data_IF_878912433842
#
_entry.id   IF_878912433842
#
_cell.length_a   1.000
_cell.length_b   1.000
_cell.length_c   1.000
_cell.angle_alpha   90.00
_cell.angle_beta   90.00
_cell.angle_gamma   90.00
#
_symmetry.space_group_name_H-M   'P 1'
#
loop_
_entity.id
_entity.type
_entity.pdbx_description
1 polymer ?
#
# COMPACT_ATOMS: atom_id res chain seq x y z
N UNK A 1 13.15 20.70 10.86
CA UNK A 1 12.68 20.32 9.26
C UNK A 1 13.44 19.35 9.12
N UNK A 2 14.48 18.88 8.89
CA UNK A 2 15.23 18.01 8.16
C UNK A 2 14.30 16.22 8.98
N UNK A 3 13.65 16.37 9.93
CA UNK A 3 13.20 14.98 10.45
C UNK A 3 11.74 14.70 9.88
N UNK A 4 11.02 15.86 9.56
CA UNK A 4 9.81 16.27 9.51
C UNK A 4 9.51 15.13 7.52
N UNK A 5 10.58 15.89 6.88
CA UNK A 5 10.82 15.87 5.24
C UNK A 5 11.29 14.17 5.46
N UNK A 6 12.62 13.40 6.19
CA UNK A 6 13.01 12.57 6.23
C UNK A 6 11.62 11.66 6.79
N UNK A 7 10.80 12.03 7.87
CA UNK A 7 9.66 11.05 8.54
C UNK A 7 8.45 10.71 7.34
N UNK A 8 8.29 11.67 6.20
CA UNK A 8 7.64 11.50 5.01
C UNK A 8 7.72 10.30 4.13
N UNK A 9 9.30 10.18 4.27
CA UNK A 9 9.75 9.37 3.16
C UNK A 9 9.41 7.71 3.89
N UNK A 10 9.45 7.44 5.51
CA UNK A 10 9.32 6.43 5.87
C UNK A 10 7.80 5.75 4.70
N UNK A 11 6.68 6.20 4.98
CA UNK A 11 5.36 5.68 4.07
C UNK A 11 6.00 5.28 2.56
N UNK A 12 6.33 6.33 2.19
CA UNK A 12 6.86 5.95 0.74
C UNK A 12 7.35 4.79 0.41
N UNK A 13 8.31 5.04 1.04
CA UNK A 13 9.54 3.56 1.12
C UNK A 13 8.79 2.00 1.45
N UNK A 14 8.21 2.43 2.65
CA UNK A 14 7.22 0.96 2.86
C UNK A 14 6.09 0.53 2.18
N UNK A 15 5.69 1.53 1.10
CA UNK A 15 4.99 0.60 0.40
C UNK A 15 5.65 0.47 -1.34
N UNK A 16 7.15 1.03 -1.50
CA UNK A 16 7.49 0.13 -2.89
C UNK A 16 8.32 -0.78 -1.89
N UNK A 17 8.33 -1.56 -1.37
CA UNK A 17 9.33 -2.34 -0.65
C UNK A 17 8.36 -3.38 -0.36
N UNK A 18 7.08 -3.02 -0.13
CA UNK A 18 5.93 -4.00 -0.28
C UNK A 18 5.04 -4.48 -1.41
N UNK A 19 5.39 -3.50 -2.48
CA UNK A 19 4.80 -3.10 -4.06
C UNK A 19 5.26 -4.48 -4.59
N UNK A 20 6.98 -4.61 -4.42
CA UNK A 20 8.17 -5.05 -5.13
C UNK A 20 8.27 -6.41 -4.34
N UNK A 21 8.74 -6.56 -2.99
CA UNK A 21 9.17 -7.75 -2.46
C UNK A 21 8.08 -8.71 -2.41
N UNK A 22 6.65 -8.04 -1.73
CA UNK A 22 5.23 -8.94 -0.69
C UNK A 22 4.42 -9.36 -1.82
N UNK A 23 3.88 -7.98 -2.56
CA UNK A 23 3.18 -8.40 -3.67
C UNK A 23 3.52 -8.96 -5.04
N UNK A 24 4.40 -8.15 -5.32
CA UNK A 24 4.54 -8.94 -6.98
C UNK A 24 6.01 -9.39 -6.51
N UNK A 25 6.67 -9.92 -5.73
CA UNK A 25 7.80 -10.89 -5.93
C UNK A 25 8.97 -10.60 -6.85
N UNK A 26 9.82 -9.27 -7.10
CA UNK A 26 10.25 -8.95 -8.06
C UNK A 26 10.00 -9.87 -9.33
N UNK A 27 8.91 -9.79 -9.43
CA UNK A 27 8.05 -10.00 -11.33
C UNK A 27 7.59 -8.98 -11.83
N UNK A 28 7.99 -8.12 -12.34
CA UNK A 28 7.58 -6.79 -13.16
C UNK A 28 8.01 -7.05 -15.00
N UNK A 29 6.52 -7.23 -15.34
CA UNK A 29 6.88 -7.02 -17.18
C UNK A 29 7.18 -6.05 -17.20
N UNK A 30 8.44 -5.45 -17.88
CA UNK A 30 8.76 -4.40 -18.39
C UNK A 30 8.35 -3.59 -19.56
N UNK A 31 7.51 -5.19 -20.20
CA UNK A 31 7.32 -3.83 -21.66
C UNK A 31 5.72 -3.50 -21.69
N UNK A 32 5.14 -4.23 -20.58
CA UNK A 32 3.40 -3.33 -20.06
C UNK A 32 3.80 -2.30 -19.27
N UNK A 33 5.25 -1.68 -18.59
CA UNK A 33 5.25 -0.82 -17.89
C UNK A 33 4.83 0.82 -19.03
N UNK A 34 5.39 0.27 -20.38
CA UNK A 34 5.09 1.47 -21.18
C UNK A 34 3.80 1.43 -21.85
N UNK A 35 2.94 0.53 -21.86
CA UNK A 35 1.66 0.38 -22.24
C UNK A 35 0.44 0.93 -21.14
N UNK A 36 0.07 2.37 -21.22
CA UNK A 36 -1.04 2.87 -20.26
C UNK A 36 -2.15 2.04 -19.94
N UNK A 37 -2.55 0.93 -21.17
CA UNK A 37 -3.63 0.30 -20.94
C UNK A 37 -3.19 -1.08 -20.50
N UNK A 38 -2.10 -1.46 -19.97
CA UNK A 38 -0.97 -2.60 -19.75
C UNK A 38 -2.06 -3.13 -18.18
N UNK A 39 -1.11 -3.89 -17.66
CA UNK A 39 -1.57 -4.71 -16.03
C UNK A 39 -1.14 -3.21 -14.67
N UNK A 40 -0.41 -2.38 -15.02
CA UNK A 40 -0.13 -1.80 -14.53
C UNK A 40 -0.93 -0.40 -14.93
N UNK A 41 -1.91 -0.54 -15.94
CA UNK A 41 -3.21 0.29 -15.74
C UNK A 41 -4.00 1.59 -14.68
N UNK A 42 -3.89 0.16 -13.45
CA UNK A 42 -4.86 0.47 -12.70
C UNK A 42 -6.55 1.22 -13.16
N UNK A 43 -7.40 2.12 -11.90
CA UNK A 43 -8.04 2.97 -12.65
C UNK A 43 -7.33 4.39 -12.99
N UNK A 44 -7.32 4.44 -14.09
CA UNK A 44 -6.35 6.01 -14.49
C UNK A 44 -5.70 5.71 -14.64
N UNK A 45 -4.67 5.33 -14.45
CA UNK A 45 -2.96 4.94 -14.12
C UNK A 45 -2.76 4.85 -12.29
N UNK A 46 -3.60 5.20 -11.67
CA UNK A 46 -3.20 5.61 -10.12
C UNK A 46 -3.87 3.99 -9.22
N UNK A 47 -2.87 3.81 -8.13
CA UNK A 47 -3.53 2.52 -7.86
C UNK A 47 -4.04 3.21 -6.22
N UNK A 48 -5.24 3.28 -5.98
CA UNK A 48 -6.06 4.13 -5.19
C UNK A 48 -5.36 3.30 -3.51
N UNK A 49 -4.94 1.75 -3.76
CA UNK A 49 -5.11 1.38 -2.61
C UNK A 49 -3.65 1.61 -1.82
N UNK A 50 -2.65 2.25 -3.01
CA UNK A 50 -1.12 2.74 -2.69
C UNK A 50 -1.67 3.75 -2.08
N UNK A 51 -2.47 4.79 -2.23
CA UNK A 51 -2.90 6.29 -1.99
C UNK A 51 -3.23 6.00 -0.58
N UNK A 52 -4.69 4.66 -0.49
CA UNK A 52 -5.12 4.81 0.91
C UNK A 52 -3.67 4.07 2.21
N UNK A 53 -3.46 3.77 1.86
CA UNK A 53 -1.73 2.92 2.74
C UNK A 53 -0.87 3.69 2.78
N UNK A 54 -0.58 5.09 1.96
CA UNK A 54 0.21 6.14 2.06
C UNK A 54 -0.29 7.06 3.31
N UNK A 55 -1.51 7.18 3.01
CA UNK A 55 -1.88 8.10 3.93
C UNK A 55 -2.37 7.97 5.56
N UNK A 56 -2.83 6.02 5.11
CA UNK A 56 -2.17 5.25 6.84
C UNK A 56 -1.30 5.66 7.14
N UNK A 57 -0.50 5.88 6.22
CA UNK A 57 1.45 5.44 7.23
C UNK A 57 1.66 7.11 7.42
N UNK A 58 1.38 7.97 6.94
CA UNK A 58 1.91 9.40 7.14
C UNK A 58 0.92 9.72 8.15
N UNK A 59 -0.28 9.62 8.62
CA UNK A 59 -1.31 10.11 10.10
C UNK A 59 -0.59 9.06 11.08
N UNK A 60 -0.29 8.01 10.79
CA UNK A 60 0.83 7.12 12.15
C UNK A 60 1.64 7.76 12.02
N UNK A 61 2.92 8.37 11.20
CA UNK A 61 3.99 8.41 11.36
C UNK A 61 3.91 10.47 12.05
N UNK A 62 2.54 11.00 12.07
CA UNK A 62 2.45 12.29 12.22
C UNK A 62 1.27 12.04 13.93
N UNK A 63 0.89 10.81 14.14
CA UNK A 63 0.10 11.06 14.96
C UNK A 63 0.55 11.62 16.45
N UNK A 64 2.05 12.07 16.87
CA UNK A 64 2.48 12.18 17.74
C UNK A 64 2.44 13.59 17.96
N UNK A 65 2.20 14.48 16.92
CA UNK A 65 2.12 16.25 16.78
C UNK A 65 0.62 15.75 17.35
N UNK A 66 -0.24 15.07 17.41
CA UNK A 66 -1.60 15.20 18.06
C UNK A 66 -1.72 15.06 19.34
N UNK A 67 -1.25 13.94 19.52
CA UNK A 67 -1.08 13.64 21.20
C UNK A 67 0.32 13.82 22.00
N UNK A 68 0.44 14.43 22.90
CA UNK A 68 1.06 14.90 23.69
C UNK A 68 1.96 13.76 24.22
N UNK A 69 1.27 12.93 24.94
CA UNK A 69 2.15 11.03 25.42
C UNK A 69 3.07 10.42 23.82
N UNK A 70 2.17 10.47 23.00
CA UNK A 70 2.69 9.90 21.94
C UNK A 70 3.81 10.26 21.45
N UNK A 71 4.55 11.23 21.74
CA UNK A 71 5.90 12.29 20.81
C UNK A 71 7.03 11.51 20.81
N UNK A 72 7.01 10.39 21.64
CA UNK A 72 8.05 9.42 21.48
C UNK A 72 7.60 8.84 20.14
N UNK A 73 6.80 8.44 19.51
CA UNK A 73 6.74 8.06 18.53
C UNK A 73 7.05 9.31 17.13
N UNK A 74 7.36 10.09 17.37
CA UNK A 74 7.66 11.07 16.47
C UNK A 74 9.01 11.01 16.62
N UNK A 75 9.87 10.68 17.25
CA UNK A 75 11.62 10.22 17.28
C UNK A 75 11.58 8.72 15.91
N UNK A 76 10.61 8.14 16.07
CA UNK A 76 10.47 6.76 14.94
C UNK A 76 9.76 7.00 14.36
N UNK A 77 8.73 8.72 13.55
CA UNK A 77 7.68 8.52 12.69
C UNK A 77 8.36 8.03 11.17
N UNK A 78 9.63 7.86 11.02
CA UNK A 78 9.68 7.16 9.46
C UNK A 78 10.06 6.04 9.49
N UNK A 79 10.31 5.40 10.91
CA UNK A 79 9.82 3.82 10.55
C UNK A 79 8.40 3.18 11.11
N UNK A 80 8.06 3.98 11.75
CA UNK A 80 6.34 3.46 12.00
C UNK A 80 5.54 3.86 10.81
N UNK A 81 6.24 5.02 9.74
CA UNK A 81 5.39 5.05 8.77
C UNK A 81 5.47 3.96 7.70
N UNK A 82 7.03 3.68 7.85
CA UNK A 82 7.18 2.33 6.82
C UNK A 82 6.70 1.25 7.40
N UNK A 83 6.93 0.97 8.36
CA UNK A 83 5.92 -0.41 9.39
C UNK A 83 4.37 -0.95 8.59
N UNK A 84 3.83 0.40 8.96
CA UNK A 84 2.84 0.95 8.76
C UNK A 84 1.62 0.96 7.51
N UNK A 85 2.92 1.98 6.13
CA UNK A 85 2.15 1.70 4.88
C UNK A 85 2.66 0.35 3.92
N UNK A 86 3.73 -0.17 4.47
CA UNK A 86 4.20 -1.82 4.19
C UNK A 86 3.13 -2.68 4.55
N UNK A 87 2.33 -2.61 5.96
CA UNK A 87 1.51 -3.71 6.58
C UNK A 87 -0.26 -3.33 6.04
N UNK A 88 -0.23 -1.74 6.06
CA UNK A 88 -1.54 -1.54 5.21
C UNK A 88 -1.86 -1.60 3.61
N UNK A 89 -0.88 -1.34 3.21
CA UNK A 89 -0.92 -2.39 1.26
C UNK A 89 -0.97 -3.48 1.13
N UNK A 90 -0.10 -4.32 2.03
CA UNK A 90 -0.26 -5.67 1.75
C UNK A 90 -1.49 -6.62 1.81
N UNK A 91 -1.63 -5.67 3.11
CA UNK A 91 -3.48 -6.41 3.40
C UNK A 91 -4.13 -6.15 2.37
N UNK A 92 -4.49 -5.14 2.35
CA UNK A 92 -5.12 -4.00 1.09
C UNK A 92 -5.05 -5.28 -0.64
N UNK A 93 -3.73 -5.30 -0.90
CA UNK A 93 -3.74 -5.79 -2.04
C UNK A 93 -3.97 -7.62 -1.92
N UNK A 94 -3.84 -8.05 -0.79
CA UNK A 94 -4.40 -9.54 -0.67
C UNK A 94 -5.52 -9.84 -0.72
N UNK A 95 -6.37 -8.54 0.06
CA UNK A 95 -8.15 -9.46 0.09
C UNK A 95 -8.70 -9.01 -0.94
N UNK A 96 -8.02 -7.96 -2.11
CA UNK A 96 -8.39 -7.70 -3.46
C UNK A 96 -8.01 -9.09 -4.58
N UNK A 97 -7.17 -9.94 -4.10
CA UNK A 97 -6.78 -11.34 -4.84
C UNK A 97 -7.93 -11.99 -4.47
N UNK A 98 -8.25 -12.01 -3.41
CA UNK A 98 -8.99 -12.81 -2.31
C UNK A 98 -10.40 -12.79 -3.15
N UNK A 99 -10.97 -11.76 -3.25
CA UNK A 99 -12.12 -11.10 -3.75
C UNK A 99 -12.47 -11.52 -5.12
N UNK A 100 -11.38 -11.46 -6.37
CA UNK A 100 -11.41 -11.57 -7.36
C UNK A 100 -11.40 -13.15 -8.07
N UNK A 101 -10.94 -13.99 -7.00
CA UNK A 101 -11.14 -15.56 -7.47
C UNK A 101 -12.28 -16.02 -6.57
N UNK A 102 -13.28 -15.03 -5.59
CA UNK A 102 -14.16 -15.55 -4.57
C UNK A 102 -15.79 -15.38 -5.90
N UNK A 103 -15.80 -14.22 -6.60
CA UNK A 103 -16.71 -13.88 -7.46
C UNK A 103 -16.89 -15.12 -8.51
N UNK A 104 -16.50 -15.35 -9.76
CA UNK A 104 -16.00 -16.46 -10.76
C UNK A 104 -16.53 -17.81 -10.10
N UNK A 105 -16.13 -17.84 -8.71
CA UNK A 105 -16.85 -19.54 -7.70
C UNK A 105 -18.08 -19.14 -7.33
N UNK A 106 -18.76 -17.76 -6.96
CA UNK A 106 -20.07 -17.98 -6.46
C UNK A 106 -20.75 -17.82 -7.99
N UNK A 107 -20.66 -17.26 -8.85
CA UNK A 107 -21.65 -17.49 -10.16
C UNK A 107 -21.80 -18.79 -10.62
N UNK A 108 -20.30 -19.64 -10.86
CA UNK A 108 -20.74 -20.72 -11.39
C UNK A 108 -21.62 -21.66 -10.22
N UNK A 109 -21.68 -21.38 -8.75
CA UNK A 109 -22.05 -22.13 -8.12
C UNK A 109 -23.74 -21.88 -7.92
N UNK A 110 -23.91 -20.74 -8.11
CA UNK A 110 -25.48 -20.30 -8.80
C UNK A 110 -25.74 -20.47 -10.11
N UNK A 111 -24.96 -20.73 -11.23
CA UNK A 111 -25.52 -21.18 -12.45
C UNK A 111 -26.16 -22.73 -12.03
N UNK A 112 -25.69 -23.43 -11.28
CA UNK A 112 -25.62 -24.94 -11.15
C UNK A 112 -26.53 -25.12 -9.98
N UNK A 113 -27.69 -24.15 -9.20
CA UNK A 113 -28.23 -24.49 -8.42
C UNK A 113 -29.82 -24.36 -8.76
#
# INVERSE_FOLDING_TARGET
VLGYIGGALGPVAGIMIADFYLVRRSNYDLDSFYDKRGVYGYSGGWNPKALIATALGIIVAFVGLVVPPLSVLLSYSWGLGLVVALVAYTVLMRAERAQSTAEPAMEIAEELS
#
